data_IF_784539835132
#
_entry.id   IF_784539835132
#
_cell.length_a   1.000
_cell.length_b   1.000
_cell.length_c   1.000
_cell.angle_alpha   90.00
_cell.angle_beta   90.00
_cell.angle_gamma   90.00
#
_symmetry.space_group_name_H-M   'P 1'
#
loop_
_entity.id
_entity.type
_entity.pdbx_description
1 polymer ?
#
# COMPACT_ATOMS: atom_id res chain seq x y z
N UNK A 1 -10.00 11.58 -3.60
CA UNK A 1 -10.05 10.17 -3.45
C UNK A 1 -8.56 9.65 -3.27
N UNK A 2 -7.26 9.62 -4.36
CA UNK A 2 -5.93 8.97 -3.96
C UNK A 2 -5.39 9.29 -2.31
N UNK A 3 -5.31 11.15 -1.78
CA UNK A 3 -5.49 11.25 -0.50
C UNK A 3 -5.78 10.50 0.96
N UNK A 4 -7.05 10.15 0.63
CA UNK A 4 -7.66 9.24 1.39
C UNK A 4 -7.14 7.83 1.83
N UNK A 5 -6.37 7.60 0.42
CA UNK A 5 -5.97 5.98 0.31
C UNK A 5 -4.53 5.70 0.41
N UNK A 6 -3.72 7.10 0.58
CA UNK A 6 -2.43 7.18 0.77
C UNK A 6 -2.63 6.66 2.51
N UNK A 7 -3.51 7.75 3.24
CA UNK A 7 -3.68 7.82 4.70
C UNK A 7 -3.99 6.37 5.09
N UNK A 8 -5.19 5.79 4.29
CA UNK A 8 -5.44 4.64 4.68
C UNK A 8 -4.57 3.76 5.15
N UNK A 9 -3.55 3.40 4.01
CA UNK A 9 -2.84 2.43 3.94
C UNK A 9 -1.34 2.94 4.50
N UNK A 10 -1.11 4.36 5.32
CA UNK A 10 0.02 4.64 5.58
C UNK A 10 -0.90 3.80 7.17
N UNK A 11 -1.47 4.51 7.73
CA UNK A 11 -2.42 4.16 9.02
C UNK A 11 -2.04 2.62 9.44
N UNK A 12 -2.73 1.70 8.42
CA UNK A 12 -2.54 0.24 8.23
C UNK A 12 -0.68 -0.48 8.34
N UNK A 13 -0.12 0.21 7.47
CA UNK A 13 1.36 -0.14 7.94
C UNK A 13 2.13 0.40 9.11
N UNK A 14 1.26 1.68 9.94
CA UNK A 14 1.54 2.26 10.90
C UNK A 14 1.41 1.21 12.02
N UNK A 15 0.25 0.10 12.16
CA UNK A 15 -0.06 -0.70 12.75
C UNK A 15 0.49 -1.79 12.72
N UNK A 16 0.54 -1.90 11.55
CA UNK A 16 1.10 -3.68 11.40
C UNK A 16 2.47 -3.61 10.31
N UNK A 17 3.78 -2.95 11.37
CA UNK A 17 5.19 -3.16 10.66
C UNK A 17 5.23 -3.81 10.13
N UNK A 18 4.79 -5.27 9.76
CA UNK A 18 5.64 -6.19 9.21
C UNK A 18 4.75 -6.62 8.19
N UNK A 19 3.36 -5.90 7.78
CA UNK A 19 2.77 -6.33 7.00
C UNK A 19 3.28 -5.75 5.37
N UNK A 20 3.63 -6.69 4.67
CA UNK A 20 4.06 -6.83 3.23
C UNK A 20 3.16 -7.54 2.32
N UNK A 21 2.46 -6.67 1.45
CA UNK A 21 1.58 -7.34 -0.07
C UNK A 21 1.50 -6.38 -0.92
N UNK A 22 0.90 -7.42 -1.82
CA UNK A 22 0.70 -6.91 -3.33
C UNK A 22 -0.39 -6.03 -3.42
N UNK A 23 -0.10 -5.03 -4.48
CA UNK A 23 -1.07 -4.08 -4.72
C UNK A 23 -2.83 -4.81 -4.71
N UNK A 24 -3.07 -5.67 -4.98
CA UNK A 24 -4.25 -6.34 -5.00
C UNK A 24 -4.78 -6.99 -3.80
N UNK A 25 -3.75 -7.30 -2.73
CA UNK A 25 -3.80 -7.74 -1.15
C UNK A 25 -3.98 -6.47 -0.77
N UNK A 26 -3.53 -5.59 -1.09
CA UNK A 26 -3.40 -4.02 0.01
C UNK A 26 -4.76 -3.54 -0.64
N UNK A 27 -5.45 -3.86 -2.11
CA UNK A 27 -6.82 -3.82 -1.87
C UNK A 27 -7.88 -4.22 -1.26
N UNK A 28 -7.77 -5.44 -0.78
CA UNK A 28 -8.55 -6.94 -0.71
C UNK A 28 -8.51 -6.02 0.71
N UNK A 29 -7.39 -6.43 1.71
CA UNK A 29 -7.33 -6.55 3.29
C UNK A 29 -7.11 -5.69 3.82
N UNK A 30 -6.33 -4.44 3.21
CA UNK A 30 -5.63 -3.48 4.08
C UNK A 30 -6.82 -2.49 4.00
N UNK A 31 -7.64 -1.85 3.31
CA UNK A 31 -8.50 -1.22 2.77
C UNK A 31 -9.94 -1.28 3.42
N UNK A 32 -10.59 -0.09 3.97
CA UNK A 32 -11.58 -0.25 4.23
C UNK A 32 -12.76 -0.23 3.57
N UNK A 33 -13.53 -1.43 3.47
CA UNK A 33 -14.88 -2.23 2.70
C UNK A 33 -15.63 -1.14 2.12
N UNK A 34 -15.52 0.24 2.20
CA UNK A 34 -16.16 1.49 1.64
C UNK A 34 -15.46 2.02 0.52
N UNK A 35 -14.03 1.83 0.59
CA UNK A 35 -13.02 1.36 -0.59
C UNK A 35 -12.84 0.46 -1.50
N UNK A 36 -13.83 -0.41 -1.55
CA UNK A 36 -13.60 -1.54 -2.27
C UNK A 36 -13.98 -1.39 -3.95
N UNK A 37 -13.81 0.13 -4.14
CA UNK A 37 -14.38 0.35 -5.65
C UNK A 37 -13.32 1.16 -6.01
N UNK A 38 -12.27 1.09 -5.02
CA UNK A 38 -10.30 1.82 -5.46
C UNK A 38 -10.26 0.90 -6.43
N UNK A 39 -9.68 1.81 -7.84
CA UNK A 39 -8.91 0.33 -8.45
C UNK A 39 -7.86 0.35 -8.71
N UNK A 40 -6.97 -0.66 -9.20
CA UNK A 40 -5.83 -0.73 -8.65
C UNK A 40 -4.51 0.33 -8.74
N UNK A 41 -5.41 0.80 -10.00
CA UNK A 41 -4.79 2.60 -10.57
C UNK A 41 -4.20 3.48 -9.20
N UNK A 42 -6.02 3.85 -8.56
CA UNK A 42 -5.54 4.51 -7.28
C UNK A 42 -4.68 4.12 -6.43
N UNK A 43 -5.10 2.82 -6.07
CA UNK A 43 -3.96 2.55 -5.29
C UNK A 43 -2.68 2.15 -5.25
N UNK A 44 -2.08 1.92 -6.67
CA UNK A 44 -0.92 2.24 -7.24
C UNK A 44 -0.27 3.08 -7.22
N UNK A 45 -1.28 4.20 -7.33
CA UNK A 45 -0.90 6.14 -7.32
C UNK A 45 -0.48 6.55 -5.88
N UNK A 46 -1.60 6.28 -5.10
CA UNK A 46 -1.04 6.12 -3.54
C UNK A 46 -0.23 5.63 -3.36
N UNK A 47 0.71 4.31 -3.43
CA UNK A 47 1.46 3.16 -2.92
C UNK A 47 2.28 4.60 -3.24
N UNK A 48 2.90 5.11 -4.71
CA UNK A 48 3.61 5.70 -5.02
C UNK A 48 4.01 6.49 -4.47
N UNK A 49 3.42 7.65 -4.23
CA UNK A 49 2.98 8.38 -3.41
C UNK A 49 3.91 8.36 -2.11
N UNK A 50 3.40 7.17 -1.20
CA UNK A 50 4.04 7.15 -0.17
C UNK A 50 5.25 6.27 -0.16
N UNK A 51 6.03 5.90 -1.66
CA UNK A 51 6.88 5.38 -1.54
C UNK A 51 8.05 6.52 -1.71
N UNK A 52 7.57 7.51 -2.55
CA UNK A 52 8.48 8.90 -2.68
C UNK A 52 8.77 9.67 -1.29
N UNK A 53 7.55 9.58 -0.71
CA UNK A 53 8.04 10.36 0.98
C UNK A 53 8.82 9.53 1.93
N UNK A 54 9.46 8.18 1.26
CA UNK A 54 10.03 7.19 2.44
C UNK A 54 9.06 7.13 3.61
N UNK A 55 7.24 6.84 3.02
CA UNK A 55 6.81 6.18 4.12
C UNK A 55 6.62 4.67 3.91
N UNK A 56 6.61 3.89 2.57
CA UNK A 56 6.73 2.12 2.03
C UNK A 56 7.89 2.43 1.63
N UNK A 57 8.09 1.31 1.42
CA UNK A 57 9.22 0.44 0.37
C UNK A 57 8.04 -0.79 -0.61
N UNK A 58 8.65 -0.40 -2.17
CA UNK A 58 8.51 -1.18 -2.96
C UNK A 58 9.51 -2.17 -3.20
N UNK A 59 9.06 -3.50 -3.10
CA UNK A 59 10.24 -4.19 -3.30
C UNK A 59 10.01 -5.27 -3.92
N UNK A 60 10.69 -5.85 -5.31
CA UNK A 60 10.66 -6.88 -6.25
C UNK A 60 11.34 -8.08 -5.99
N UNK A 61 10.61 -8.93 -5.76
CA UNK A 61 10.50 -10.24 -5.17
C UNK A 61 11.48 -11.41 -6.52
N UNK A 62 11.71 -12.46 -6.01
CA UNK A 62 12.74 -13.55 -7.00
C UNK A 62 11.66 -13.37 -8.24
N UNK A 63 10.57 -13.97 -7.75
CA UNK A 63 9.59 -14.78 -8.71
C UNK A 63 9.27 -13.47 -9.69
N UNK A 64 9.84 -12.31 -9.55
CA UNK A 64 9.20 -10.71 -10.19
C UNK A 64 7.51 -10.06 -9.72
N UNK A 65 7.37 -10.81 -8.43
CA UNK A 65 6.12 -10.14 -8.04
C UNK A 65 6.58 -8.91 -7.13
N UNK A 66 5.76 -8.11 -6.91
CA UNK A 66 6.26 -6.75 -6.35
C UNK A 66 4.84 -6.85 -4.88
N UNK A 67 6.03 -6.57 -3.56
CA UNK A 67 4.84 -6.02 -2.69
C UNK A 67 5.48 -4.93 -2.11
N UNK A 68 4.61 -3.90 -1.29
CA UNK A 68 5.07 -2.86 -0.63
C UNK A 68 5.00 -3.36 0.85
N UNK A 69 5.84 -2.64 1.74
CA UNK A 69 6.24 -2.75 3.02
C UNK A 69 6.05 -1.32 3.98
N UNK A 70 6.01 -1.23 5.26
CA UNK A 70 6.24 -0.14 5.77
C UNK A 70 7.81 -0.02 5.77
N UNK A 71 7.83 1.55 5.50
CA UNK A 71 9.53 2.17 5.51
C UNK A 71 10.51 1.86 7.28
N UNK A 72 10.70 0.79 7.63
CA UNK A 72 11.63 0.85 8.52
C UNK A 72 12.15 2.40 8.98
N UNK A 73 11.67 2.97 9.85
CA UNK A 73 12.51 4.23 10.54
C UNK A 73 13.44 3.36 11.21
#
# INVERSE_FOLDING_TARGET
>A
MVRCLEFEIAAYLTSHPNAADSIEGIRCWWLDPRHTNASEEHVRRALAGLVSRGVAHRTELRDGHVIYRAAHS
#
